data_IF_777013103891
#
_entry.id   IF_777013103891
#
_cell.length_a   1.000
_cell.length_b   1.000
_cell.length_c   1.000
_cell.angle_alpha   90.00
_cell.angle_beta   90.00
_cell.angle_gamma   90.00
#
_symmetry.space_group_name_H-M   'P 1'
#
loop_
_entity.id
_entity.type
_entity.pdbx_description
1 polymer ?
#
# COMPACT_ATOMS: atom_id res chain seq x y z
N UNK A 1 17.39 -27.85 12.91
CA UNK A 1 16.98 -26.62 12.49
C UNK A 1 16.18 -26.71 11.02
N UNK A 2 15.04 -27.41 10.93
CA UNK A 2 13.98 -27.57 9.77
C UNK A 2 14.22 -25.91 8.88
N UNK A 3 14.66 -26.23 7.34
CA UNK A 3 14.45 -25.03 6.99
C UNK A 3 12.58 -25.12 6.04
N UNK A 4 11.51 -24.08 6.97
CA UNK A 4 10.90 -23.84 6.41
C UNK A 4 10.74 -23.37 5.02
N UNK A 5 10.50 -24.21 4.32
CA UNK A 5 10.30 -23.83 3.05
C UNK A 5 10.08 -22.16 2.72
N UNK A 6 10.35 -21.15 2.13
CA UNK A 6 9.83 -19.97 1.68
C UNK A 6 8.87 -19.81 1.03
N UNK A 7 7.68 -20.36 1.93
CA UNK A 7 6.38 -19.25 1.05
C UNK A 7 6.41 -18.53 0.13
N UNK A 8 6.44 -18.77 -1.16
CA UNK A 8 6.44 -18.02 -2.33
C UNK A 8 5.48 -16.61 -2.28
N UNK A 9 5.78 -15.52 -2.24
CA UNK A 9 5.34 -14.46 -2.24
C UNK A 9 4.51 -14.06 -3.24
N UNK A 10 3.16 -13.93 -3.08
CA UNK A 10 2.22 -13.78 -3.57
C UNK A 10 1.56 -12.34 -3.84
N UNK A 11 2.61 -11.67 -3.93
CA UNK A 11 2.70 -10.08 -4.51
C UNK A 11 2.89 -10.10 -6.09
N UNK A 12 1.39 -9.27 -6.42
CA UNK A 12 1.15 -9.37 -7.62
C UNK A 12 2.61 -8.57 -8.44
N UNK A 13 2.73 -8.50 -10.11
CA UNK A 13 3.79 -8.18 -10.66
C UNK A 13 3.49 -6.63 -10.34
N UNK A 14 5.42 -6.06 -10.04
CA UNK A 14 5.46 -4.66 -10.19
C UNK A 14 4.62 -3.71 -11.04
N UNK A 15 5.13 -4.17 -12.48
CA UNK A 15 3.88 -2.94 -13.56
C UNK A 15 2.11 -2.84 -12.98
N UNK A 16 1.87 -4.01 -12.99
CA UNK A 16 0.47 -4.21 -12.27
C UNK A 16 0.27 -3.51 -11.51
N UNK A 17 0.88 -3.60 -10.20
CA UNK A 17 0.56 -2.72 -9.35
C UNK A 17 0.50 -1.17 -9.31
N UNK A 18 1.52 -1.11 -10.07
CA UNK A 18 1.87 0.47 -10.19
C UNK A 18 0.95 0.93 -11.96
N UNK A 19 0.16 0.13 -12.34
CA UNK A 19 -0.34 0.22 -12.99
C UNK A 19 -1.39 1.13 -12.78
N UNK A 20 -1.98 0.15 -11.26
CA UNK A 20 -3.33 0.56 -10.80
C UNK A 20 -3.21 1.81 -9.49
N UNK A 21 -2.10 1.89 -9.02
CA UNK A 21 -1.42 3.26 -8.13
C UNK A 21 -1.80 4.64 -9.24
N UNK A 22 -1.07 4.90 -10.45
CA UNK A 22 -1.18 5.52 -11.52
C UNK A 22 -2.62 5.99 -12.09
N UNK A 23 -3.93 4.87 -12.12
CA UNK A 23 -4.91 4.98 -12.59
C UNK A 23 -5.78 5.42 -11.28
N UNK A 24 -5.69 4.87 -10.20
CA UNK A 24 -6.42 5.35 -8.90
C UNK A 24 -5.76 6.63 -8.27
N UNK A 25 -4.64 7.49 -8.82
CA UNK A 25 -4.21 8.55 -8.26
C UNK A 25 -4.77 9.57 -9.12
N UNK A 26 -5.06 9.20 -10.38
CA UNK A 26 -5.70 10.14 -11.05
C UNK A 26 -7.00 9.84 -11.18
N UNK A 27 -7.80 9.07 -10.99
CA UNK A 27 -9.00 9.16 -10.09
C UNK A 27 -9.14 9.73 -8.70
N UNK A 28 -8.72 9.73 -8.12
CA UNK A 28 -8.64 10.08 -7.02
C UNK A 28 -8.29 11.80 -7.01
N UNK A 29 -7.80 12.47 -7.82
CA UNK A 29 -7.19 13.59 -7.86
C UNK A 29 -8.41 14.51 -8.66
N UNK A 30 -9.04 13.44 -10.19
CA UNK A 30 -10.03 14.58 -10.65
C UNK A 30 -10.95 14.82 -9.83
N UNK A 31 -11.77 13.27 -8.62
CA UNK A 31 -12.99 13.39 -8.00
C UNK A 31 -12.73 13.95 -6.55
N UNK A 32 -11.70 13.61 -6.29
CA UNK A 32 -11.66 13.97 -4.68
C UNK A 32 -10.25 14.98 -4.20
N UNK A 33 -10.17 15.86 -5.77
CA UNK A 33 -8.47 16.66 -5.48
C UNK A 33 -7.22 16.30 -4.13
N UNK A 34 -7.25 15.16 -4.08
CA UNK A 34 -7.01 14.64 -2.56
C UNK A 34 -4.92 14.83 -2.84
N UNK A 35 -4.38 15.70 -1.58
CA UNK A 35 -3.54 16.14 -1.22
C UNK A 35 -2.64 15.34 -0.50
N UNK A 36 -1.18 14.92 -0.89
CA UNK A 36 -0.86 14.15 0.29
C UNK A 36 0.40 15.38 0.98
N UNK A 37 0.07 15.37 2.58
CA UNK A 37 1.40 15.89 3.43
C UNK A 37 1.88 15.31 4.11
N UNK A 38 3.60 15.91 4.26
CA UNK A 38 4.43 14.88 4.83
C UNK A 38 4.82 13.99 4.26
N UNK A 39 4.90 13.37 2.89
CA UNK A 39 5.72 12.15 2.84
C UNK A 39 6.59 12.12 2.98
N UNK A 40 7.58 13.34 3.15
CA UNK A 40 9.29 12.99 3.38
C UNK A 40 9.10 12.09 4.46
N UNK A 41 8.35 12.31 5.33
CA UNK A 41 8.66 11.43 7.21
C UNK A 41 8.24 9.92 6.58
N UNK A 42 7.50 9.30 5.43
CA UNK A 42 7.88 7.60 5.24
C UNK A 42 9.04 7.27 4.89
N UNK A 43 9.81 6.41 5.90
CA UNK A 43 10.47 6.09 5.42
C UNK A 43 11.14 4.99 4.77
N UNK A 44 11.82 5.19 3.44
CA UNK A 44 11.79 4.71 2.33
C UNK A 44 13.30 3.61 2.70
N UNK A 45 14.17 3.96 3.62
CA UNK A 45 15.29 2.80 3.59
C UNK A 45 15.76 2.03 4.91
N UNK A 46 14.32 1.87 5.24
CA UNK A 46 14.05 1.46 6.53
C UNK A 46 14.70 0.09 6.16
N UNK A 47 15.58 -0.75 6.45
CA UNK A 47 15.80 -2.78 6.74
C UNK A 47 14.71 -3.36 7.00
N UNK A 48 14.14 -2.58 7.99
CA UNK A 48 12.90 -3.48 8.69
C UNK A 48 11.56 -3.46 7.92
N UNK A 49 10.79 -3.96 8.63
CA UNK A 49 9.34 -3.56 8.93
C UNK A 49 8.85 -2.24 8.76
N UNK A 50 7.92 -1.57 8.36
CA UNK A 50 6.73 -0.67 8.40
C UNK A 50 5.50 -0.94 9.09
N UNK A 51 5.34 -0.58 9.91
CA UNK A 51 3.31 -0.43 10.33
C UNK A 51 2.58 0.72 9.96
N UNK A 52 2.05 0.57 9.10
CA UNK A 52 0.79 2.34 8.91
C UNK A 52 -0.44 1.90 9.59
N UNK A 53 -0.57 3.29 10.48
CA UNK A 53 -1.91 3.10 11.50
C UNK A 53 -2.85 3.83 10.73
N UNK A 54 -3.71 3.91 9.62
CA UNK A 54 -4.30 5.20 9.23
C UNK A 54 -5.85 4.90 10.13
N UNK A 55 -6.21 6.03 10.18
CA UNK A 55 -7.65 6.42 11.04
C UNK A 55 -8.64 5.52 9.57
N UNK A 56 -9.79 4.86 9.99
CA UNK A 56 -10.38 4.14 9.13
C UNK A 56 -12.44 4.78 9.01
N UNK A 57 -12.02 5.64 8.06
CA UNK A 57 -13.48 6.49 7.84
C UNK A 57 -14.33 6.09 6.37
N UNK A 58 -13.09 5.52 5.30
CA UNK A 58 -13.75 5.00 4.36
C UNK A 58 -13.31 3.47 3.32
N UNK A 59 -14.13 2.94 2.93
CA UNK A 59 -13.81 1.94 2.17
C UNK A 59 -12.62 2.37 0.97
N UNK A 60 -12.35 3.84 1.01
CA UNK A 60 -11.04 4.09 -0.09
C UNK A 60 -10.25 3.97 0.69
N UNK A 61 -9.84 3.72 1.71
CA UNK A 61 -9.33 3.93 3.18
C UNK A 61 -7.53 3.20 2.74
N UNK A 62 -7.62 2.02 2.07
CA UNK A 62 -6.75 1.01 1.57
C UNK A 62 -6.08 1.85 0.40
N UNK A 63 -6.55 2.65 -0.64
CA UNK A 63 -6.06 3.18 -1.79
C UNK A 63 -5.78 4.39 -1.46
N UNK A 64 -6.19 4.97 -0.87
CA UNK A 64 -5.44 6.25 -0.21
C UNK A 64 -4.11 6.29 0.29
N UNK A 65 -4.18 5.64 1.10
CA UNK A 65 -3.12 5.26 2.32
C UNK A 65 -2.09 4.52 1.20
N UNK A 66 -1.83 4.12 0.19
CA UNK A 66 -1.35 3.33 -0.94
C UNK A 66 -0.53 4.29 -1.66
N UNK A 67 -1.25 5.60 -1.95
CA UNK A 67 -0.78 6.30 -3.34
C UNK A 67 0.62 6.73 -3.17
N UNK A 68 0.57 7.32 -1.49
CA UNK A 68 2.37 8.00 -1.72
C UNK A 68 3.20 6.82 -1.22
N UNK A 69 3.26 5.72 -0.75
CA UNK A 69 3.81 4.75 -0.67
C UNK A 69 4.56 4.11 -1.09
N UNK A 70 5.86 3.83 -1.38
CA UNK A 70 6.37 3.57 -2.28
C UNK A 70 7.38 2.38 -2.03
N UNK A 71 7.02 1.45 -1.22
CA UNK A 71 7.47 0.11 -0.59
C UNK A 71 6.22 -0.65 -1.07
N UNK A 72 6.47 -2.10 -1.08
CA UNK A 72 5.36 -3.17 -0.76
C UNK A 72 4.62 -3.01 0.44
N UNK A 73 3.34 -2.94 0.13
CA UNK A 73 2.51 -2.62 1.12
C UNK A 73 1.49 -4.04 1.06
N UNK A 74 1.21 -4.30 2.57
CA UNK A 74 0.20 -5.48 2.70
C UNK A 74 -1.17 -5.04 3.83
N UNK A 75 -2.31 -5.28 3.37
CA UNK A 75 -3.18 -5.00 4.47
C UNK A 75 -3.70 -6.52 5.06
N UNK A 76 -4.73 -6.16 6.70
CA UNK A 76 -4.86 -7.06 7.05
C UNK A 76 -6.32 -6.99 6.55
N UNK A 77 -6.47 -8.03 5.93
CA UNK A 77 -7.87 -8.32 5.43
C UNK A 77 -8.76 -9.48 6.02
N UNK A 78 -10.10 -9.77 6.82
CA UNK A 78 -10.61 -11.06 6.87
C UNK A 78 -10.86 -11.66 5.99
N UNK A 79 -10.16 -13.18 6.36
CA UNK A 79 -10.19 -14.50 5.07
C UNK A 79 -11.77 -14.28 4.42
N UNK A 80 -12.89 -14.47 5.41
CA UNK A 80 -14.42 -14.09 4.47
C UNK A 80 -14.84 -13.07 5.40
N UNK A 81 -15.87 -12.53 4.26
CA UNK A 81 -17.10 -11.92 4.69
C UNK A 81 -18.18 -12.08 5.00
#
# INVERSE_FOLDING_TARGET
MSKIPAKRDKYPLPIAVETVRLISLAISKVFWRIKFHNTKNIPRDLEGGLLIAPNHQTYLDPIWVYLPIKRRLRFMAWDKA
#
